data_IF_570424747322
#
_entry.id   IF_570424747322
#
_cell.length_a   1.000
_cell.length_b   1.000
_cell.length_c   1.000
_cell.angle_alpha   90.00
_cell.angle_beta   90.00
_cell.angle_gamma   90.00
#
_symmetry.space_group_name_H-M   'P 1'
#
loop_
_entity.id
_entity.type
_entity.pdbx_description
1 polymer ?
2 non-polymer ?
3 non-polymer ?
4 water ?
#
# COMPACT_ATOMS: atom_id res chain seq x y z
N UNK A 17 26.67 -31.56 7.29
CA UNK A 17 27.92 -31.16 8.02
C UNK A 17 27.74 -29.93 8.93
N UNK A 18 26.89 -30.08 9.95
CA UNK A 18 26.61 -29.03 10.92
C UNK A 18 27.84 -28.55 11.70
N UNK A 19 28.92 -29.35 11.71
CA UNK A 19 30.10 -29.05 12.51
C UNK A 19 31.06 -28.04 11.87
N UNK A 20 31.04 -27.93 10.53
CA UNK A 20 32.03 -27.08 9.83
C UNK A 20 31.39 -26.05 8.91
N UNK A 21 30.14 -26.29 8.53
CA UNK A 21 29.39 -25.36 7.69
C UNK A 21 29.19 -24.03 8.43
N UNK A 22 29.15 -22.94 7.66
CA UNK A 22 28.86 -21.62 8.24
C UNK A 22 27.53 -21.65 8.99
N UNK A 23 27.59 -21.25 10.25
CA UNK A 23 26.45 -21.15 11.12
C UNK A 23 26.03 -19.69 11.21
N UNK A 24 26.62 -18.85 10.35
CA UNK A 24 26.39 -17.41 10.39
C UNK A 24 24.91 -17.06 10.21
N UNK A 25 24.30 -17.46 9.09
CA UNK A 25 22.89 -17.15 8.80
C UNK A 25 21.92 -17.61 9.87
N UNK A 26 22.10 -18.85 10.31
CA UNK A 26 21.26 -19.43 11.33
C UNK A 26 21.34 -18.62 12.62
N UNK A 27 22.56 -18.22 12.99
CA UNK A 27 22.81 -17.36 14.14
C UNK A 27 22.07 -16.02 14.03
N UNK A 28 22.25 -15.33 12.89
CA UNK A 28 21.53 -14.08 12.63
C UNK A 28 20.02 -14.28 12.73
N UNK A 29 19.50 -15.31 12.06
CA UNK A 29 18.06 -15.55 12.02
C UNK A 29 17.49 -15.83 13.40
N UNK A 30 18.21 -16.58 14.23
CA UNK A 30 17.78 -16.83 15.63
C UNK A 30 17.75 -15.55 16.47
N UNK A 31 18.73 -14.68 16.30
CA UNK A 31 18.71 -13.37 16.97
C UNK A 31 17.56 -12.48 16.46
N UNK A 32 17.27 -12.49 15.16
CA UNK A 32 16.12 -11.73 14.66
C UNK A 32 14.81 -12.19 15.34
N UNK A 33 14.66 -13.50 15.54
CA UNK A 33 13.45 -14.06 16.12
C UNK A 33 13.19 -13.60 17.55
N UNK A 34 14.23 -13.17 18.28
CA UNK A 34 14.05 -12.64 19.66
C UNK A 34 13.51 -11.19 19.68
N UNK A 35 13.44 -10.57 18.50
CA UNK A 35 13.09 -9.16 18.36
C UNK A 35 11.73 -8.90 17.69
N UNK A 36 11.16 -9.92 17.05
CA UNK A 36 9.90 -9.77 16.30
C UNK A 36 9.16 -11.10 16.16
N UNK A 37 7.83 -11.02 16.05
CA UNK A 37 6.99 -12.21 15.79
C UNK A 37 6.73 -12.41 14.30
N UNK A 38 7.16 -11.47 13.45
CA UNK A 38 7.07 -11.61 12.00
C UNK A 38 7.94 -12.81 11.56
N UNK A 39 7.40 -13.70 10.70
CA UNK A 39 8.18 -14.89 10.32
C UNK A 39 9.49 -14.46 9.68
N UNK A 40 10.58 -15.05 10.15
CA UNK A 40 11.93 -14.67 9.72
C UNK A 40 12.50 -15.82 8.92
N UNK A 41 12.95 -15.53 7.73
CA UNK A 41 13.57 -16.52 6.88
C UNK A 41 15.02 -16.11 6.64
N UNK A 42 15.88 -17.06 6.26
CA UNK A 42 17.22 -16.67 5.82
C UNK A 42 17.19 -15.64 4.69
N UNK A 43 16.25 -15.77 3.76
CA UNK A 43 16.15 -14.78 2.67
C UNK A 43 15.72 -13.37 3.11
N UNK A 44 14.96 -13.26 4.20
CA UNK A 44 14.66 -11.94 4.77
C UNK A 44 16.00 -11.22 5.00
N UNK A 45 16.95 -11.93 5.61
CA UNK A 45 18.26 -11.38 5.96
C UNK A 45 19.05 -11.05 4.69
N UNK A 46 19.07 -12.00 3.76
CA UNK A 46 19.75 -11.83 2.48
C UNK A 46 19.21 -10.62 1.72
N UNK A 47 17.89 -10.48 1.70
CA UNK A 47 17.23 -9.32 1.09
C UNK A 47 17.72 -8.00 1.66
N UNK A 48 17.83 -7.93 2.99
CA UNK A 48 18.32 -6.72 3.65
C UNK A 48 19.81 -6.46 3.33
N UNK A 49 20.62 -7.52 3.34
CA UNK A 49 22.05 -7.43 3.04
C UNK A 49 22.27 -6.97 1.62
N UNK A 50 21.47 -7.49 0.70
CA UNK A 50 21.51 -7.12 -0.69
C UNK A 50 21.19 -5.64 -0.88
N UNK A 51 20.21 -5.14 -0.12
CA UNK A 51 19.84 -3.72 -0.09
C UNK A 51 20.94 -2.82 0.49
N UNK A 52 21.59 -3.30 1.55
CA UNK A 52 22.71 -2.59 2.17
C UNK A 52 23.90 -2.50 1.19
N UNK A 53 24.09 -3.52 0.36
CA UNK A 53 25.09 -3.41 -0.70
C UNK A 53 24.80 -2.30 -1.69
N UNK A 54 23.52 -2.05 -1.94
CA UNK A 54 23.08 -0.99 -2.85
C UNK A 54 23.02 0.42 -2.25
N UNK A 55 22.82 0.54 -0.94
CA UNK A 55 22.53 1.83 -0.37
C UNK A 55 22.84 1.88 1.12
N UNK A 56 23.39 3.00 1.58
CA UNK A 56 23.61 3.20 3.00
C UNK A 56 22.46 3.99 3.68
N UNK A 57 21.42 4.31 2.90
CA UNK A 57 20.25 5.04 3.36
C UNK A 57 19.20 4.08 3.87
N UNK A 58 18.84 4.16 5.13
CA UNK A 58 17.89 3.19 5.70
C UNK A 58 16.54 3.14 5.00
N UNK A 59 16.06 4.29 4.53
CA UNK A 59 14.75 4.32 3.85
C UNK A 59 14.80 3.52 2.53
N UNK A 60 15.90 3.69 1.82
CA UNK A 60 16.17 2.99 0.58
C UNK A 60 16.41 1.50 0.82
N UNK A 61 17.12 1.18 1.89
CA UNK A 61 17.32 -0.24 2.28
C UNK A 61 15.95 -0.95 2.52
N UNK A 62 15.06 -0.31 3.23
CA UNK A 62 13.71 -0.84 3.46
C UNK A 62 13.00 -1.03 2.12
N UNK A 63 13.04 0.02 1.29
CA UNK A 63 12.45 0.02 -0.05
C UNK A 63 13.01 -1.18 -0.88
N UNK A 64 14.34 -1.23 -1.04
CA UNK A 64 14.97 -2.22 -1.90
C UNK A 64 14.78 -3.63 -1.40
N UNK A 65 14.73 -3.82 -0.08
CA UNK A 65 14.67 -5.16 0.45
C UNK A 65 13.29 -5.79 0.30
N UNK A 66 12.27 -4.92 0.18
CA UNK A 66 10.87 -5.32 0.14
C UNK A 66 10.49 -6.23 1.31
N UNK A 67 11.15 -6.02 2.44
CA UNK A 67 10.72 -6.66 3.67
C UNK A 67 10.02 -5.60 4.52
N UNK A 68 9.13 -6.05 5.43
CA UNK A 68 8.40 -5.10 6.23
C UNK A 68 9.37 -4.33 7.13
N UNK A 69 9.10 -3.03 7.30
CA UNK A 69 9.98 -2.14 8.06
C UNK A 69 10.40 -2.67 9.45
N UNK A 70 9.44 -3.18 10.25
CA UNK A 70 9.88 -3.68 11.56
C UNK A 70 10.79 -4.91 11.47
N UNK A 71 10.64 -5.71 10.43
CA UNK A 71 11.54 -6.84 10.23
C UNK A 71 12.92 -6.33 9.82
N UNK A 72 12.95 -5.35 8.93
CA UNK A 72 14.24 -4.79 8.48
C UNK A 72 15.04 -4.21 9.66
N UNK A 73 14.41 -3.33 10.43
CA UNK A 73 15.00 -2.83 11.68
C UNK A 73 15.48 -3.99 12.58
N UNK A 74 14.66 -4.99 12.83
CA UNK A 74 15.12 -6.12 13.68
C UNK A 74 16.32 -6.85 13.04
N UNK A 75 16.31 -6.98 11.72
CA UNK A 75 17.43 -7.58 11.03
C UNK A 75 18.70 -6.72 11.14
N UNK A 76 18.54 -5.42 10.96
CA UNK A 76 19.69 -4.53 11.01
C UNK A 76 20.24 -4.47 12.44
N UNK A 77 19.36 -4.55 13.44
CA UNK A 77 19.82 -4.56 14.83
C UNK A 77 20.61 -5.81 15.15
N UNK A 78 20.14 -6.96 14.66
CA UNK A 78 20.77 -8.25 14.87
C UNK A 78 22.14 -8.30 14.17
N UNK A 79 22.18 -7.87 12.91
CA UNK A 79 23.47 -7.78 12.18
C UNK A 79 24.46 -6.85 12.87
N UNK A 80 23.97 -5.78 13.48
CA UNK A 80 24.82 -4.84 14.24
C UNK A 80 25.33 -5.45 15.53
N UNK A 81 24.43 -6.05 16.31
CA UNK A 81 24.81 -6.75 17.52
C UNK A 81 25.85 -7.84 17.28
N UNK A 82 25.86 -8.41 16.07
CA UNK A 82 26.74 -9.51 15.73
C UNK A 82 27.94 -9.08 14.87
N UNK A 83 28.10 -7.78 14.67
CA UNK A 83 29.33 -7.25 14.10
C UNK A 83 29.38 -7.13 12.59
N UNK A 84 28.22 -7.23 11.93
CA UNK A 84 28.16 -7.27 10.48
C UNK A 84 27.89 -5.92 9.84
N UNK A 85 27.23 -5.02 10.58
CA UNK A 85 26.91 -3.67 10.09
C UNK A 85 27.16 -2.62 11.18
N UNK A 86 27.46 -1.41 10.69
CA UNK A 86 27.65 -0.25 11.56
C UNK A 86 26.72 0.85 11.10
N UNK A 87 26.29 1.68 12.05
CA UNK A 87 25.38 2.76 11.77
C UNK A 87 26.09 4.06 11.93
N UNK A 88 27.42 4.04 11.92
CA UNK A 88 28.15 5.29 12.16
C UNK A 88 28.19 6.25 10.96
N UNK A 89 27.76 5.79 9.79
CA UNK A 89 27.87 6.56 8.55
C UNK A 89 26.85 6.02 7.58
N UNK A 90 25.59 6.32 7.86
CA UNK A 90 24.51 5.58 7.28
C UNK A 90 24.66 4.13 7.69
N UNK A 91 24.00 3.24 6.95
CA UNK A 91 24.14 1.81 7.21
C UNK A 91 25.21 1.24 6.27
N UNK A 92 26.29 0.71 6.82
CA UNK A 92 27.32 0.03 6.02
C UNK A 92 27.71 -1.31 6.62
N UNK A 93 28.16 -2.23 5.76
CA UNK A 93 28.83 -3.44 6.20
C UNK A 93 30.21 -3.14 6.79
N UNK A 94 30.53 -3.90 7.83
CA UNK A 94 31.87 -3.98 8.41
C UNK A 94 32.66 -4.92 7.50
N UNK A 95 33.94 -5.11 7.79
CA UNK A 95 34.68 -6.14 7.08
C UNK A 95 34.06 -7.51 7.32
N UNK A 96 33.64 -7.78 8.55
CA UNK A 96 32.93 -9.03 8.82
C UNK A 96 31.66 -9.16 7.94
N UNK A 97 30.93 -8.06 7.77
CA UNK A 97 29.76 -8.07 6.88
C UNK A 97 30.13 -8.30 5.43
N UNK A 98 31.23 -7.67 5.00
CA UNK A 98 31.71 -7.84 3.62
C UNK A 98 32.06 -9.31 3.38
N UNK A 99 32.59 -9.97 4.42
CA UNK A 99 32.95 -11.39 4.34
C UNK A 99 31.71 -12.27 4.34
N UNK A 100 30.70 -11.86 5.10
CA UNK A 100 29.41 -12.55 5.13
C UNK A 100 28.76 -12.59 3.74
N UNK A 101 28.64 -11.43 3.09
CA UNK A 101 27.99 -11.40 1.77
C UNK A 101 28.79 -12.18 0.73
N UNK A 102 30.13 -12.08 0.78
CA UNK A 102 31.02 -12.82 -0.12
C UNK A 102 30.83 -14.32 0.04
N UNK A 103 30.84 -14.78 1.28
CA UNK A 103 30.62 -16.19 1.61
C UNK A 103 29.30 -16.74 1.10
N UNK A 104 28.19 -16.03 1.35
CA UNK A 104 26.86 -16.50 0.92
C UNK A 104 26.47 -16.08 -0.50
N UNK A 105 27.41 -15.45 -1.22
CA UNK A 105 27.19 -15.07 -2.63
C UNK A 105 26.03 -14.10 -2.81
N UNK A 106 25.92 -13.15 -1.89
CA UNK A 106 24.80 -12.22 -1.90
C UNK A 106 25.14 -11.04 -2.79
N UNK A 107 24.39 -10.85 -3.85
CA UNK A 107 24.62 -9.76 -4.77
C UNK A 107 23.96 -8.46 -4.32
N UNK A 108 24.46 -7.37 -4.86
CA UNK A 108 23.83 -6.06 -4.71
C UNK A 108 22.45 -6.00 -5.38
N UNK A 109 21.45 -5.51 -4.66
CA UNK A 109 20.11 -5.34 -5.24
C UNK A 109 20.07 -4.28 -6.35
N UNK A 110 19.68 -4.72 -7.55
CA UNK A 110 19.49 -3.88 -8.75
C UNK A 110 18.01 -3.43 -8.85
N UNK A 111 17.71 -2.19 -9.24
CA UNK A 111 16.31 -1.87 -9.65
C UNK A 111 16.22 -1.22 -11.04
N UNK A 124 1.67 8.26 -19.17
CA UNK A 124 1.06 9.36 -18.40
C UNK A 124 1.13 10.70 -19.14
N UNK A 125 2.02 10.79 -20.13
CA UNK A 125 2.25 12.02 -20.88
C UNK A 125 1.19 12.34 -21.97
N UNK A 126 0.37 11.34 -22.34
CA UNK A 126 -0.80 11.56 -23.21
C UNK A 126 -2.00 12.20 -22.45
N UNK A 127 -2.01 12.03 -21.13
CA UNK A 127 -3.01 12.62 -20.20
C UNK A 127 -2.36 13.77 -19.41
N UNK A 128 -1.54 14.58 -20.10
CA UNK A 128 -0.75 15.64 -19.45
C UNK A 128 -1.63 16.80 -18.98
N UNK A 129 -2.72 17.05 -19.71
CA UNK A 129 -3.76 18.01 -19.34
C UNK A 129 -4.43 17.63 -18.01
N UNK A 130 -4.71 16.33 -17.84
CA UNK A 130 -5.34 15.84 -16.64
C UNK A 130 -4.45 16.09 -15.43
N UNK A 131 -3.17 15.82 -15.62
CA UNK A 131 -2.22 15.97 -14.54
C UNK A 131 -2.03 17.43 -14.14
N UNK A 132 -1.95 18.32 -15.13
CA UNK A 132 -1.81 19.75 -14.84
C UNK A 132 -3.05 20.22 -14.06
N UNK A 133 -4.23 19.82 -14.54
CA UNK A 133 -5.49 20.22 -13.90
C UNK A 133 -5.59 19.67 -12.48
N UNK A 134 -5.12 18.43 -12.29
CA UNK A 134 -5.17 17.80 -10.97
C UNK A 134 -4.24 18.48 -9.97
N UNK A 135 -3.02 18.79 -10.39
CA UNK A 135 -2.10 19.51 -9.53
C UNK A 135 -2.64 20.90 -9.19
N UNK A 136 -3.22 21.56 -10.17
CA UNK A 136 -3.80 22.88 -9.98
C UNK A 136 -4.83 22.86 -8.87
N UNK A 137 -5.67 21.83 -8.87
CA UNK A 137 -6.72 21.70 -7.88
C UNK A 137 -6.18 21.34 -6.52
N UNK A 138 -5.33 20.32 -6.45
CA UNK A 138 -4.97 19.78 -5.14
C UNK A 138 -3.83 20.56 -4.43
N UNK A 139 -3.28 21.58 -5.07
CA UNK A 139 -2.27 22.40 -4.40
C UNK A 139 -2.83 22.97 -3.10
N UNK A 140 -4.15 23.17 -3.08
CA UNK A 140 -4.84 23.70 -1.92
C UNK A 140 -5.66 22.65 -1.17
N UNK A 141 -5.29 21.38 -1.33
CA UNK A 141 -5.95 20.31 -0.58
C UNK A 141 -5.83 20.54 0.92
N UNK A 142 -6.77 19.98 1.72
CA UNK A 142 -6.59 20.12 3.16
C UNK A 142 -5.35 19.35 3.63
N UNK A 143 -4.68 19.90 4.66
CA UNK A 143 -3.47 19.31 5.23
C UNK A 143 -3.71 17.88 5.72
N UNK A 144 -2.84 16.95 5.33
CA UNK A 144 -2.92 15.60 5.94
C UNK A 144 -2.87 15.70 7.48
N UNK A 145 -3.76 14.98 8.16
CA UNK A 145 -3.80 14.99 9.62
C UNK A 145 -3.62 13.59 10.20
N UNK A 146 -2.70 13.47 11.16
CA UNK A 146 -2.41 12.21 11.85
C UNK A 146 -3.68 11.61 12.47
N UNK A 147 -4.56 12.50 12.93
CA UNK A 147 -5.86 12.12 13.54
C UNK A 147 -6.72 11.18 12.65
N UNK A 148 -6.60 11.34 11.33
CA UNK A 148 -7.36 10.52 10.37
C UNK A 148 -6.48 9.49 9.65
N UNK A 149 -5.26 9.30 10.14
CA UNK A 149 -4.28 8.36 9.51
C UNK A 149 -4.16 8.62 8.00
N UNK A 150 -3.86 9.89 7.66
CA UNK A 150 -3.87 10.34 6.28
C UNK A 150 -2.48 10.29 5.67
N UNK A 151 -2.33 9.40 4.69
CA UNK A 151 -1.13 9.23 3.89
C UNK A 151 -1.65 9.09 2.47
N UNK A 152 -1.20 9.93 1.55
CA UNK A 152 -1.72 9.86 0.18
C UNK A 152 -0.62 9.74 -0.87
N UNK A 153 -1.01 9.27 -2.06
CA UNK A 153 -0.08 9.02 -3.15
C UNK A 153 0.26 10.32 -3.92
N UNK A 154 1.30 10.31 -4.74
CA UNK A 154 1.64 11.48 -5.54
C UNK A 154 0.53 11.76 -6.59
N UNK A 155 0.47 13.02 -7.10
CA UNK A 155 -0.46 13.32 -8.21
C UNK A 155 -0.17 12.43 -9.43
N UNK A 156 1.08 12.08 -9.67
CA UNK A 156 1.42 11.20 -10.77
C UNK A 156 0.80 9.80 -10.57
N UNK A 157 0.88 9.26 -9.34
CA UNK A 157 0.16 8.02 -9.01
C UNK A 157 -1.33 8.12 -9.28
N UNK A 158 -2.00 9.12 -8.73
CA UNK A 158 -3.45 9.23 -8.89
C UNK A 158 -3.85 9.20 -10.37
N UNK A 159 -3.15 10.00 -11.17
CA UNK A 159 -3.47 10.09 -12.59
C UNK A 159 -3.12 8.79 -13.31
N UNK A 160 -2.04 8.13 -12.90
CA UNK A 160 -1.71 6.83 -13.48
C UNK A 160 -2.77 5.81 -13.13
N UNK A 161 -3.32 5.87 -11.92
CA UNK A 161 -4.41 4.99 -11.54
C UNK A 161 -5.64 5.11 -12.46
N UNK A 162 -6.05 6.36 -12.72
CA UNK A 162 -7.15 6.63 -13.64
C UNK A 162 -6.86 5.99 -15.00
N UNK A 163 -5.67 6.24 -15.52
CA UNK A 163 -5.29 5.65 -16.81
C UNK A 163 -5.35 4.14 -16.78
N UNK A 164 -4.79 3.56 -15.75
CA UNK A 164 -4.80 2.13 -15.64
C UNK A 164 -6.24 1.59 -15.65
N UNK A 165 -7.10 2.16 -14.82
CA UNK A 165 -8.51 1.71 -14.71
C UNK A 165 -9.24 1.87 -16.05
N UNK A 166 -8.92 2.95 -16.77
CA UNK A 166 -9.49 3.17 -18.08
C UNK A 166 -9.04 2.08 -19.08
N UNK A 167 -7.76 1.67 -19.02
CA UNK A 167 -7.25 0.63 -19.91
C UNK A 167 -7.89 -0.73 -19.65
N UNK A 168 -8.40 -0.95 -18.43
CA UNK A 168 -9.15 -2.17 -18.15
C UNK A 168 -10.63 -2.00 -18.39
N UNK A 169 -11.07 -0.87 -18.94
CA UNK A 169 -12.51 -0.71 -19.24
C UNK A 169 -13.40 -0.48 -18.03
N UNK A 170 -12.84 -0.04 -16.91
CA UNK A 170 -13.63 0.11 -15.67
C UNK A 170 -14.17 1.52 -15.34
N UNK A 171 -13.87 2.52 -16.20
CA UNK A 171 -14.30 3.91 -15.92
C UNK A 171 -15.46 4.46 -16.76
N UNK A 172 -15.29 4.40 -18.10
CA UNK A 172 -16.15 5.13 -19.03
C UNK A 172 -17.63 4.74 -18.95
N UNK A 173 -18.47 5.72 -18.56
CA UNK A 173 -19.92 5.55 -18.36
C UNK A 173 -20.21 4.52 -17.27
N UNK A 174 -19.29 4.39 -16.33
CA UNK A 174 -19.43 3.46 -15.23
C UNK A 174 -19.70 4.19 -13.93
N UNK A 175 -20.23 3.42 -12.97
CA UNK A 175 -20.47 3.91 -11.62
C UNK A 175 -19.34 3.49 -10.66
N UNK A 176 -18.61 4.48 -10.15
CA UNK A 176 -17.42 4.25 -9.30
C UNK A 176 -17.72 4.56 -7.81
N UNK A 177 -17.34 3.66 -6.92
CA UNK A 177 -17.42 3.95 -5.51
C UNK A 177 -16.01 4.09 -4.94
N UNK A 178 -15.73 5.24 -4.32
CA UNK A 178 -14.41 5.53 -3.75
C UNK A 178 -14.54 5.46 -2.23
N UNK A 179 -14.09 4.35 -1.67
CA UNK A 179 -14.13 4.10 -0.23
C UNK A 179 -12.90 4.67 0.49
N UNK A 180 -13.02 5.87 1.03
CA UNK A 180 -11.88 6.60 1.60
C UNK A 180 -11.21 7.31 0.44
N UNK A 181 -10.88 8.58 0.59
CA UNK A 181 -10.28 9.27 -0.54
C UNK A 181 -9.27 10.34 -0.18
N UNK A 182 -8.33 10.04 0.71
CA UNK A 182 -7.29 11.03 0.99
C UNK A 182 -6.36 11.25 -0.21
N UNK A 183 -6.40 10.33 -1.17
CA UNK A 183 -5.65 10.47 -2.43
C UNK A 183 -6.30 11.47 -3.37
N UNK A 184 -7.59 11.78 -3.14
CA UNK A 184 -8.39 12.63 -4.04
C UNK A 184 -8.49 12.06 -5.47
N UNK A 185 -8.56 10.72 -5.57
CA UNK A 185 -8.89 10.00 -6.81
C UNK A 185 -10.19 10.47 -7.45
N UNK A 186 -11.17 10.83 -6.62
CA UNK A 186 -12.44 11.27 -7.16
C UNK A 186 -12.25 12.55 -7.96
N UNK A 187 -11.34 13.42 -7.57
CA UNK A 187 -11.12 14.62 -8.36
C UNK A 187 -10.54 14.30 -9.73
N UNK A 188 -9.57 13.39 -9.76
CA UNK A 188 -8.94 12.97 -11.02
C UNK A 188 -9.94 12.23 -11.87
N UNK A 189 -10.79 11.41 -11.24
CA UNK A 189 -11.87 10.73 -11.97
C UNK A 189 -12.85 11.72 -12.59
N UNK A 190 -13.21 12.76 -11.84
CA UNK A 190 -14.07 13.82 -12.37
C UNK A 190 -13.42 14.57 -13.49
N UNK A 191 -12.14 14.93 -13.33
CA UNK A 191 -11.43 15.65 -14.39
C UNK A 191 -11.32 14.86 -15.67
N UNK A 192 -11.28 13.53 -15.57
CA UNK A 192 -11.23 12.65 -16.76
C UNK A 192 -12.52 12.74 -17.59
N UNK A 193 -13.64 13.03 -16.93
CA UNK A 193 -14.93 13.08 -17.57
C UNK A 193 -15.45 11.69 -17.89
N UNK A 194 -14.74 10.66 -17.44
CA UNK A 194 -15.11 9.31 -17.88
C UNK A 194 -16.33 8.67 -17.18
N UNK A 195 -16.33 8.64 -15.84
CA UNK A 195 -17.42 7.88 -15.16
C UNK A 195 -18.83 8.47 -15.32
N UNK A 196 -19.85 7.61 -15.37
CA UNK A 196 -21.26 8.04 -15.31
C UNK A 196 -21.53 8.83 -14.00
N UNK A 197 -21.09 8.25 -12.89
CA UNK A 197 -21.32 8.82 -11.58
C UNK A 197 -20.21 8.34 -10.63
N UNK A 198 -19.99 9.09 -9.56
CA UNK A 198 -18.99 8.75 -8.55
C UNK A 198 -19.60 8.94 -7.19
N UNK A 199 -19.39 7.99 -6.28
CA UNK A 199 -19.78 8.14 -4.87
C UNK A 199 -18.55 8.03 -3.99
N UNK A 200 -18.42 8.94 -3.02
CA UNK A 200 -17.22 8.95 -2.17
C UNK A 200 -17.63 8.90 -0.71
N UNK A 201 -16.97 8.06 0.07
CA UNK A 201 -17.16 8.04 1.51
C UNK A 201 -15.80 8.35 2.10
N UNK A 202 -15.74 9.31 3.01
CA UNK A 202 -14.49 9.54 3.78
C UNK A 202 -14.81 10.11 5.15
N UNK A 203 -14.11 9.61 6.15
CA UNK A 203 -14.33 10.00 7.55
C UNK A 203 -13.94 11.45 7.81
N UNK A 204 -12.98 11.96 7.02
CA UNK A 204 -12.58 13.36 7.10
C UNK A 204 -13.40 14.20 6.12
N UNK A 205 -14.32 14.94 6.71
CA UNK A 205 -15.23 15.82 6.00
C UNK A 205 -14.52 16.94 5.23
N UNK A 206 -13.35 17.36 5.71
CA UNK A 206 -12.58 18.39 5.01
C UNK A 206 -12.31 17.89 3.58
N UNK A 207 -12.09 16.59 3.44
CA UNK A 207 -11.91 16.01 2.11
C UNK A 207 -13.18 16.04 1.28
N UNK A 208 -14.30 15.58 1.85
CA UNK A 208 -15.55 15.50 1.08
C UNK A 208 -16.02 16.89 0.69
N UNK A 209 -15.86 17.86 1.60
CA UNK A 209 -16.21 19.25 1.30
C UNK A 209 -15.38 19.79 0.12
N UNK A 210 -14.09 19.45 0.12
CA UNK A 210 -13.16 19.86 -0.92
C UNK A 210 -13.52 19.22 -2.27
N UNK A 211 -13.86 17.94 -2.23
CA UNK A 211 -14.29 17.19 -3.40
C UNK A 211 -15.54 17.81 -4.03
N UNK A 212 -16.49 18.20 -3.18
CA UNK A 212 -17.72 18.85 -3.66
C UNK A 212 -17.44 20.23 -4.25
N UNK A 213 -16.54 20.98 -3.62
CA UNK A 213 -16.14 22.28 -4.15
C UNK A 213 -15.46 22.11 -5.50
N UNK A 214 -14.55 21.13 -5.58
CA UNK A 214 -13.86 20.80 -6.82
C UNK A 214 -14.85 20.41 -7.92
N UNK A 215 -15.80 19.53 -7.60
CA UNK A 215 -16.86 19.11 -8.54
C UNK A 215 -17.56 20.30 -9.19
N UNK A 216 -17.82 21.33 -8.40
CA UNK A 216 -18.48 22.53 -8.86
C UNK A 216 -17.62 23.31 -9.83
N UNK A 217 -16.33 23.45 -9.52
CA UNK A 217 -15.42 24.20 -10.38
C UNK A 217 -15.17 23.44 -11.72
N UNK A 218 -15.23 22.12 -11.66
CA UNK A 218 -15.06 21.24 -12.83
C UNK A 218 -16.35 21.15 -13.69
N UNK A 219 -17.51 21.35 -13.06
CA UNK A 219 -18.81 21.21 -13.72
C UNK A 219 -19.25 19.76 -13.75
N UNK A 220 -18.81 18.98 -12.77
CA UNK A 220 -19.18 17.57 -12.72
C UNK A 220 -20.34 17.40 -11.75
N UNK A 221 -21.51 17.06 -12.27
CA UNK A 221 -22.72 17.06 -11.44
C UNK A 221 -22.92 15.77 -10.69
N UNK A 222 -22.43 14.68 -11.25
CA UNK A 222 -22.82 13.36 -10.78
C UNK A 222 -21.92 12.79 -9.67
N UNK A 223 -21.63 13.64 -8.69
CA UNK A 223 -20.82 13.24 -7.54
C UNK A 223 -21.78 13.16 -6.35
N UNK A 224 -21.66 12.11 -5.55
CA UNK A 224 -22.41 11.96 -4.32
C UNK A 224 -21.47 11.68 -3.15
N UNK A 225 -21.71 12.32 -2.01
CA UNK A 225 -20.98 11.97 -0.80
C UNK A 225 -21.81 11.00 0.05
N UNK A 226 -21.27 9.83 0.35
CA UNK A 226 -21.97 8.89 1.23
C UNK A 226 -21.46 9.12 2.64
N UNK A 227 -22.37 9.13 3.60
CA UNK A 227 -21.97 9.24 5.00
C UNK A 227 -22.79 8.17 5.70
N UNK A 228 -22.20 7.01 5.91
CA UNK A 228 -22.85 5.98 6.72
C UNK A 228 -21.82 5.18 7.49
N UNK A 229 -22.28 4.47 8.51
CA UNK A 229 -21.41 3.67 9.36
C UNK A 229 -21.03 2.38 8.64
N UNK A 230 -19.74 2.27 8.31
CA UNK A 230 -19.23 1.09 7.62
C UNK A 230 -19.33 -0.19 8.43
N UNK A 231 -19.47 -0.06 9.76
CA UNK A 231 -19.62 -1.20 10.63
C UNK A 231 -20.97 -1.86 10.43
N UNK A 232 -21.98 -1.02 10.16
CA UNK A 232 -23.36 -1.45 10.01
C UNK A 232 -23.65 -1.92 8.58
N UNK A 233 -24.73 -2.72 8.38
CA UNK A 233 -25.00 -3.22 7.03
C UNK A 233 -25.00 -2.10 5.98
N UNK A 234 -24.50 -2.42 4.78
CA UNK A 234 -24.61 -1.51 3.67
C UNK A 234 -26.08 -1.09 3.43
N UNK A 235 -26.31 0.21 3.20
CA UNK A 235 -27.64 0.69 2.83
C UNK A 235 -27.97 0.31 1.39
N UNK A 236 -29.27 0.25 1.08
CA UNK A 236 -29.75 -0.14 -0.25
C UNK A 236 -29.14 0.69 -1.37
N UNK A 237 -28.84 1.96 -1.10
CA UNK A 237 -28.28 2.85 -2.13
C UNK A 237 -26.79 2.64 -2.39
N UNK A 238 -26.16 1.80 -1.57
CA UNK A 238 -24.77 1.40 -1.80
C UNK A 238 -24.61 -0.11 -1.96
N UNK A 239 -25.69 -0.86 -1.84
CA UNK A 239 -25.58 -2.31 -1.94
C UNK A 239 -25.80 -2.67 -3.39
N UNK A 240 -24.79 -3.29 -3.99
CA UNK A 240 -24.85 -3.73 -5.38
C UNK A 240 -25.21 -2.64 -6.40
N UNK A 241 -24.57 -1.47 -6.30
CA UNK A 241 -24.94 -0.34 -7.16
C UNK A 241 -23.79 0.16 -8.03
N UNK A 242 -22.59 -0.41 -7.87
CA UNK A 242 -21.39 0.09 -8.56
C UNK A 242 -20.74 -0.92 -9.47
N UNK A 243 -20.05 -0.38 -10.48
CA UNK A 243 -19.28 -1.16 -11.44
C UNK A 243 -17.85 -1.37 -10.97
N UNK A 244 -17.30 -0.39 -10.26
CA UNK A 244 -15.91 -0.36 -9.88
C UNK A 244 -15.76 0.27 -8.48
N UNK A 245 -14.98 -0.34 -7.58
CA UNK A 245 -14.60 0.34 -6.36
C UNK A 245 -13.10 0.50 -6.27
N UNK A 246 -12.71 1.53 -5.54
CA UNK A 246 -11.33 1.75 -5.24
C UNK A 246 -11.16 2.13 -3.76
N UNK A 247 -10.13 1.61 -3.13
CA UNK A 247 -9.93 1.81 -1.71
C UNK A 247 -8.46 1.57 -1.39
N UNK A 248 -7.97 2.16 -0.30
CA UNK A 248 -6.59 1.93 0.12
C UNK A 248 -6.64 1.60 1.61
N UNK A 249 -6.80 0.32 1.93
CA UNK A 249 -7.03 -0.05 3.32
C UNK A 249 -5.74 -0.07 4.14
N UNK A 250 -5.87 0.06 5.49
CA UNK A 250 -4.80 -0.23 6.44
C UNK A 250 -4.22 -1.62 6.21
N UNK A 251 -3.04 -1.84 6.75
CA UNK A 251 -2.22 -2.96 6.37
C UNK A 251 -2.43 -4.18 7.25
N UNK A 252 -3.64 -4.37 7.80
CA UNK A 252 -3.92 -5.60 8.56
C UNK A 252 -4.92 -6.48 7.82
N UNK A 253 -4.79 -7.79 7.98
CA UNK A 253 -5.74 -8.75 7.41
C UNK A 253 -7.18 -8.41 7.84
N UNK A 254 -7.32 -7.94 9.08
CA UNK A 254 -8.64 -7.57 9.60
C UNK A 254 -9.21 -6.32 8.89
N UNK A 255 -8.36 -5.34 8.59
CA UNK A 255 -8.87 -4.15 7.93
C UNK A 255 -9.14 -4.39 6.45
N UNK A 256 -8.32 -5.22 5.82
CA UNK A 256 -8.46 -5.57 4.41
C UNK A 256 -9.77 -6.34 4.19
N UNK A 257 -10.03 -7.35 5.02
CA UNK A 257 -11.27 -8.09 4.95
C UNK A 257 -12.48 -7.17 5.18
N UNK A 258 -12.34 -6.13 5.99
CA UNK A 258 -13.43 -5.17 6.15
C UNK A 258 -13.59 -4.24 4.92
N UNK A 259 -12.51 -3.59 4.51
CA UNK A 259 -12.58 -2.69 3.37
C UNK A 259 -12.92 -3.35 2.02
N UNK A 260 -12.26 -4.47 1.71
CA UNK A 260 -12.52 -5.19 0.44
C UNK A 260 -13.83 -5.96 0.57
N UNK A 261 -14.14 -6.46 1.75
CA UNK A 261 -15.40 -7.20 1.89
C UNK A 261 -16.55 -6.27 1.57
N UNK A 262 -16.45 -5.06 2.10
CA UNK A 262 -17.45 -4.04 1.92
C UNK A 262 -17.44 -3.51 0.49
N UNK A 263 -16.25 -3.29 -0.09
CA UNK A 263 -16.20 -2.84 -1.48
C UNK A 263 -16.88 -3.83 -2.44
N UNK A 264 -16.58 -5.11 -2.28
CA UNK A 264 -17.16 -6.14 -3.16
C UNK A 264 -18.67 -6.17 -3.00
N UNK A 265 -19.17 -5.91 -1.79
CA UNK A 265 -20.63 -5.90 -1.60
C UNK A 265 -21.24 -4.66 -2.28
N UNK A 266 -20.45 -3.64 -2.60
CA UNK A 266 -21.02 -2.50 -3.33
C UNK A 266 -21.11 -2.75 -4.84
N UNK A 267 -20.49 -3.84 -5.29
CA UNK A 267 -20.42 -4.16 -6.72
C UNK A 267 -21.70 -4.82 -7.19
N UNK A 268 -22.12 -4.46 -8.42
CA UNK A 268 -23.42 -4.86 -8.98
C UNK A 268 -23.62 -6.37 -9.03
N UNK A 269 -22.55 -7.08 -9.39
CA UNK A 269 -22.59 -8.51 -9.59
C UNK A 269 -21.29 -8.94 -10.23
N UNK A 270 -21.31 -10.08 -10.94
CA UNK A 270 -20.16 -10.55 -11.72
C UNK A 270 -19.55 -9.53 -12.69
N UNK A 271 -18.23 -9.64 -12.87
CA UNK A 271 -17.44 -8.84 -13.83
C UNK A 271 -17.35 -7.36 -13.48
N UNK A 272 -17.43 -7.11 -12.18
CA UNK A 272 -17.15 -5.80 -11.65
C UNK A 272 -15.73 -5.79 -11.11
N UNK A 273 -15.14 -4.59 -10.99
CA UNK A 273 -13.73 -4.43 -10.65
C UNK A 273 -13.52 -3.80 -9.28
N UNK A 274 -12.50 -4.27 -8.57
CA UNK A 274 -12.03 -3.61 -7.34
C UNK A 274 -10.54 -3.31 -7.45
N UNK A 275 -10.11 -2.17 -6.93
CA UNK A 275 -8.73 -1.75 -6.93
C UNK A 275 -8.35 -1.38 -5.50
N UNK A 276 -7.17 -1.81 -5.06
CA UNK A 276 -6.68 -1.44 -3.71
C UNK A 276 -5.20 -1.69 -3.62
N UNK A 277 -4.56 -1.01 -2.69
CA UNK A 277 -3.11 -1.09 -2.49
C UNK A 277 -2.76 -2.10 -1.41
N UNK A 278 -1.66 -2.82 -1.61
CA UNK A 278 -1.10 -3.69 -0.58
C UNK A 278 0.40 -3.45 -0.59
N UNK A 279 0.97 -3.26 0.60
CA UNK A 279 2.37 -2.88 0.70
C UNK A 279 3.30 -4.01 1.18
N UNK A 280 4.53 -4.00 0.67
CA UNK A 280 5.58 -4.83 1.26
C UNK A 280 6.24 -4.15 2.47
N UNK A 281 5.93 -2.86 2.67
CA UNK A 281 6.52 -2.05 3.76
C UNK A 281 6.02 -2.47 5.11
N UNK A 282 4.85 -3.08 5.12
CA UNK A 282 4.19 -3.34 6.36
C UNK A 282 3.60 -4.71 6.43
N UNK A 283 3.48 -5.40 5.29
CA UNK A 283 2.96 -6.77 5.29
C UNK A 283 4.01 -7.71 4.73
N UNK A 284 4.33 -8.76 5.49
CA UNK A 284 5.20 -9.84 5.01
C UNK A 284 4.50 -10.67 3.95
N UNK A 285 5.30 -11.41 3.19
CA UNK A 285 4.74 -12.31 2.20
C UNK A 285 3.85 -13.38 2.83
N UNK A 286 4.14 -13.77 4.07
CA UNK A 286 3.23 -14.71 4.78
C UNK A 286 1.88 -14.04 4.97
N UNK A 287 1.88 -12.74 5.24
CA UNK A 287 0.62 -11.99 5.36
C UNK A 287 -0.07 -11.86 3.99
N UNK A 288 0.70 -11.60 2.94
CA UNK A 288 0.15 -11.62 1.59
C UNK A 288 -0.56 -12.94 1.28
N UNK A 289 0.05 -14.07 1.67
CA UNK A 289 -0.56 -15.36 1.43
C UNK A 289 -1.94 -15.36 2.07
N UNK A 290 -2.06 -14.91 3.32
CA UNK A 290 -3.38 -14.93 4.00
C UNK A 290 -4.35 -14.02 3.24
N UNK A 291 -3.86 -12.90 2.73
CA UNK A 291 -4.73 -11.93 2.06
C UNK A 291 -5.28 -12.54 0.79
N UNK A 292 -4.37 -13.08 -0.01
CA UNK A 292 -4.76 -13.78 -1.24
C UNK A 292 -5.69 -14.95 -0.97
N UNK A 293 -5.51 -15.65 0.15
CA UNK A 293 -6.46 -16.72 0.49
C UNK A 293 -7.85 -16.16 0.82
N UNK A 294 -7.89 -15.07 1.57
CA UNK A 294 -9.12 -14.33 1.78
C UNK A 294 -9.83 -14.03 0.44
N UNK A 295 -9.05 -13.50 -0.50
CA UNK A 295 -9.63 -13.05 -1.75
C UNK A 295 -10.27 -14.22 -2.51
N UNK A 296 -9.55 -15.34 -2.60
CA UNK A 296 -9.98 -16.44 -3.40
C UNK A 296 -10.96 -17.36 -2.67
N UNK A 297 -10.77 -17.56 -1.38
CA UNK A 297 -11.62 -18.52 -0.66
C UNK A 297 -12.74 -17.83 0.12
N UNK A 298 -12.48 -16.64 0.66
CA UNK A 298 -13.56 -15.91 1.34
C UNK A 298 -14.47 -15.21 0.30
N UNK A 299 -13.90 -14.30 -0.45
CA UNK A 299 -14.67 -13.51 -1.38
C UNK A 299 -14.87 -14.18 -2.73
N UNK A 300 -14.09 -15.23 -3.00
CA UNK A 300 -14.22 -16.00 -4.25
C UNK A 300 -14.15 -15.11 -5.49
N UNK A 301 -13.20 -14.17 -5.46
CA UNK A 301 -12.92 -13.31 -6.61
C UNK A 301 -11.63 -13.77 -7.33
N UNK A 302 -11.25 -13.11 -8.45
CA UNK A 302 -10.04 -13.46 -9.17
C UNK A 302 -9.14 -12.23 -9.18
N UNK A 303 -7.83 -12.43 -9.13
CA UNK A 303 -6.89 -11.34 -9.16
C UNK A 303 -6.34 -11.23 -10.58
N UNK A 304 -6.53 -10.07 -11.18
CA UNK A 304 -6.12 -9.90 -12.57
C UNK A 304 -4.79 -9.18 -12.68
N UNK A 305 -4.40 -8.46 -11.64
CA UNK A 305 -3.19 -7.61 -11.67
C UNK A 305 -2.60 -7.47 -10.27
N UNK A 306 -1.28 -7.58 -10.19
CA UNK A 306 -0.51 -7.27 -8.96
C UNK A 306 0.71 -6.56 -9.47
N UNK A 307 0.75 -5.25 -9.25
CA UNK A 307 1.70 -4.39 -9.95
C UNK A 307 2.61 -3.77 -8.91
N UNK A 308 3.88 -4.18 -8.92
CA UNK A 308 4.81 -3.79 -7.89
C UNK A 308 5.04 -2.27 -7.90
N UNK A 309 5.09 -1.65 -6.71
CA UNK A 309 5.42 -0.24 -6.53
C UNK A 309 4.63 0.72 -7.42
N UNK A 310 3.38 0.37 -7.72
CA UNK A 310 2.57 1.22 -8.56
C UNK A 310 2.22 2.53 -7.80
N UNK A 311 1.95 2.39 -6.51
CA UNK A 311 1.59 3.51 -5.65
C UNK A 311 2.79 4.13 -4.95
N UNK A 312 3.07 5.40 -5.24
CA UNK A 312 4.14 6.16 -4.57
C UNK A 312 3.52 7.19 -3.61
N UNK A 313 3.75 7.01 -2.31
CA UNK A 313 3.20 7.92 -1.27
C UNK A 313 4.06 9.18 -1.07
N UNK A 314 3.39 10.31 -0.89
CA UNK A 314 4.07 11.55 -0.55
C UNK A 314 4.52 11.41 0.90
N UNK A 315 5.79 11.72 1.15
CA UNK A 315 6.28 11.70 2.54
C UNK A 315 5.43 12.60 3.43
N UNK A 316 4.83 11.96 4.45
CA UNK A 316 3.93 12.64 5.38
C UNK A 316 4.50 12.78 6.79
N UNK A 317 5.78 12.42 6.98
CA UNK A 317 6.36 12.41 8.33
C UNK A 317 6.23 11.07 9.03
N UNK A 318 5.93 10.02 8.26
CA UNK A 318 5.87 8.67 8.83
C UNK A 318 7.24 8.14 9.27
N UNK A 319 8.28 8.40 8.47
CA UNK A 319 9.63 7.93 8.78
C UNK A 319 10.06 8.27 10.22
N UNK A 320 9.82 9.52 10.63
CA UNK A 320 10.26 10.02 11.94
C UNK A 320 9.53 9.36 13.10
N UNK A 321 8.42 8.73 12.79
CA UNK A 321 7.60 8.09 13.80
C UNK A 321 7.93 6.60 13.92
N UNK A 322 8.82 6.09 13.06
CA UNK A 322 9.22 4.68 13.07
C UNK A 322 10.46 4.41 13.91
N UNK A 323 10.72 3.12 14.15
CA UNK A 323 11.89 2.69 14.90
C UNK A 323 13.14 2.89 14.05
N UNK A 324 12.97 2.88 12.73
CA UNK A 324 14.09 3.10 11.82
C UNK A 324 14.76 4.41 12.14
N UNK A 325 13.93 5.41 12.48
CA UNK A 325 14.39 6.76 12.82
C UNK A 325 15.40 6.72 13.96
N UNK A 326 15.16 5.86 14.94
CA UNK A 326 16.01 5.78 16.15
C UNK A 326 17.29 4.97 15.91
N UNK A 327 17.33 4.22 14.81
CA UNK A 327 18.42 3.26 14.57
C UNK A 327 19.78 3.92 14.26
N UNK A 328 19.75 4.99 13.47
CA UNK A 328 20.98 5.62 12.98
C UNK A 328 21.25 6.82 13.88
N UNK A 329 22.42 6.86 14.55
CA UNK A 329 22.70 8.00 15.45
C UNK A 329 22.43 9.37 14.81
N UNK A 330 22.99 9.65 13.63
CA UNK A 330 22.66 10.89 12.93
C UNK A 330 21.37 10.75 12.14
N UNK A 331 20.39 11.60 12.45
CA UNK A 331 19.07 11.52 11.85
C UNK A 331 19.07 12.08 10.44
N UNK A 332 18.54 11.29 9.51
CA UNK A 332 18.36 11.74 8.14
C UNK A 332 16.97 11.36 7.64
N UNK A 333 16.27 12.36 7.12
CA UNK A 333 14.96 12.20 6.50
C UNK A 333 15.08 11.56 5.12
N UNK A 334 14.03 10.85 4.66
CA UNK A 334 14.03 10.28 3.31
C UNK A 334 14.31 11.33 2.23
N UNK A 335 15.16 11.00 1.26
CA UNK A 335 15.47 11.92 0.14
C UNK A 335 14.44 11.87 -0.98
N UNK A 336 13.57 10.86 -0.93
CA UNK A 336 12.67 10.56 -2.03
C UNK A 336 11.46 9.87 -1.40
N UNK A 337 10.48 9.51 -2.22
CA UNK A 337 9.31 8.84 -1.70
C UNK A 337 9.59 7.34 -1.59
N UNK A 338 10.06 6.91 -0.43
CA UNK A 338 10.54 5.54 -0.20
C UNK A 338 9.39 4.60 0.08
N UNK A 339 8.22 5.17 0.38
CA UNK A 339 7.10 4.34 0.83
C UNK A 339 6.17 4.09 -0.36
N UNK A 340 6.00 2.82 -0.73
CA UNK A 340 5.34 2.41 -1.97
C UNK A 340 4.46 1.22 -1.67
N UNK A 341 3.39 1.06 -2.47
CA UNK A 341 2.53 -0.12 -2.35
C UNK A 341 2.29 -0.70 -3.75
N UNK A 342 1.87 -1.97 -3.78
CA UNK A 342 1.53 -2.64 -5.04
C UNK A 342 0.06 -2.39 -5.31
N UNK A 343 -0.31 -2.24 -6.59
CA UNK A 343 -1.70 -2.17 -6.97
C UNK A 343 -2.24 -3.57 -7.22
N UNK A 344 -3.34 -3.91 -6.54
CA UNK A 344 -4.07 -5.13 -6.83
C UNK A 344 -5.33 -4.73 -7.59
N UNK A 345 -5.62 -5.48 -8.65
CA UNK A 345 -6.94 -5.41 -9.27
C UNK A 345 -7.63 -6.75 -9.13
N UNK A 346 -8.87 -6.72 -8.64
CA UNK A 346 -9.68 -7.93 -8.58
C UNK A 346 -10.92 -7.80 -9.47
N UNK A 347 -11.48 -8.94 -9.90
CA UNK A 347 -12.70 -8.93 -10.67
C UNK A 347 -13.66 -9.97 -10.07
N UNK A 348 -14.94 -9.61 -9.91
CA UNK A 348 -15.97 -10.57 -9.45
C UNK A 348 -16.32 -11.52 -10.59
N UNK A 349 -16.79 -12.73 -10.24
CA UNK A 349 -17.19 -13.71 -11.22
C UNK A 349 -18.46 -14.38 -10.66
N UNK A 350 -19.03 -15.33 -11.36
CA UNK A 350 -20.16 -16.04 -10.76
C UNK A 350 -19.71 -16.61 -9.39
N UNK A 351 -20.57 -16.45 -8.37
CA UNK A 351 -20.27 -16.95 -7.01
C UNK A 351 -19.38 -16.07 -6.11
N UNK A 352 -18.87 -14.94 -6.64
CA UNK A 352 -18.16 -14.01 -5.78
C UNK A 352 -19.07 -13.48 -4.70
N UNK A 353 -18.50 -12.97 -3.61
CA UNK A 353 -19.32 -12.42 -2.54
C UNK A 353 -18.52 -11.51 -1.63
N UNK A 354 -19.20 -10.54 -1.04
CA UNK A 354 -18.56 -9.62 -0.11
C UNK A 354 -19.27 -9.65 1.22
N UNK A 355 -19.06 -8.61 2.01
CA UNK A 355 -19.85 -8.54 3.26
C UNK A 355 -20.91 -7.46 3.21
N UNK A 356 -22.16 -7.91 3.06
CA UNK A 356 -23.25 -6.97 2.90
C UNK A 356 -23.60 -6.40 4.27
N UNK A 357 -23.42 -7.22 5.31
CA UNK A 357 -24.01 -6.95 6.64
C UNK A 357 -22.93 -6.70 7.70
N UNK A 358 -23.04 -7.36 8.87
CA UNK A 358 -21.96 -7.34 9.88
C UNK A 358 -20.67 -7.90 9.26
N UNK A 359 -19.54 -7.25 9.54
CA UNK A 359 -18.25 -7.83 9.16
C UNK A 359 -17.86 -8.87 10.21
N UNK A 360 -17.62 -10.12 9.77
CA UNK A 360 -17.32 -11.15 10.77
C UNK A 360 -15.91 -11.11 11.36
N UNK A 361 -15.72 -11.78 12.49
CA UNK A 361 -14.42 -11.91 13.13
C UNK A 361 -13.55 -12.84 12.29
N UNK A 362 -14.08 -14.03 12.00
CA UNK A 362 -13.36 -15.00 11.17
C UNK A 362 -13.99 -15.12 9.75
N UNK A 363 -13.43 -15.98 8.89
CA UNK A 363 -14.01 -16.30 7.59
C UNK A 363 -15.37 -16.97 7.79
N UNK A 364 -16.39 -16.51 7.06
CA UNK A 364 -17.73 -17.14 7.14
C UNK A 364 -18.13 -17.92 5.88
N UNK A 365 -17.59 -17.53 4.74
CA UNK A 365 -17.95 -18.15 3.46
C UNK A 365 -17.03 -19.31 3.10
N UNK A 366 -15.87 -19.34 3.75
CA UNK A 366 -14.81 -20.30 3.43
C UNK A 366 -14.82 -21.48 4.41
X LIG B 1 -4.42 6.90 2.44
X LIG C 1 -23.10 -0.67 -17.54
X LIG D 1 7.02 9.11 5.13
X LIG D 1 8.22 9.09 5.49
X LIG D 1 6.20 10.00 5.45
X LIG D 1 6.54 8.00 4.25
X LIG E 1 9.53 -19.68 9.73
X LIG E 1 10.50 -20.16 9.10
X LIG E 1 9.51 -18.53 10.24
X LIG E 1 8.30 -20.54 9.87
X LIG F 1 -20.87 -9.44 -5.73
X LIG F 1 -21.22 -8.26 -5.94
X LIG F 1 -20.83 -9.92 -4.58
X LIG F 1 -20.47 -10.30 -6.89
#
# INVERSE_FOLDING_TARGET
>A
XHHHHHHSSGVDLGTENLYFQSNAMKEIVERVKTKTKIPVYERSVENVLSAVLASDDIWRIVDLSEEPLPLVVAILESLNELGYVTFEDGVKLTEKGEELVAEYGIGKRYDFTCPHCQGKTVDLQAFADLLEQFREIVKDRPEPLHEFDQAYVTPETTVARVILMHTRGDLENKDIFVLGDDDLTSIALMLSGLPKRIAVLDIDERLTKFIEKAANEIGYEDIEIFTFDLRKPLPDYALHKFDTFITDPPETLEAIRAFVGRGIATLKGPRCAGYFGITRRESSLDKWREIQKLLLNEFNVVITDIIRNFNEYVNWGYAEETRAWKLIPIKKLPEYNWYKSYMFRIETLEGSRGYEDEIPEEDIYNDEESSTT
>B hetero
1 CA CA
>C hetero
1 CA CA
>D hetero
1 ACY C O OXT CH3
>E hetero
1 ACY C O OXT CH3
>F hetero
1 ACY C O OXT CH3
#
